data_IF_901241421676
#
_entry.id   IF_901241421676
#
_cell.length_a   1.000
_cell.length_b   1.000
_cell.length_c   1.000
_cell.angle_alpha   90.00
_cell.angle_beta   90.00
_cell.angle_gamma   90.00
#
_symmetry.space_group_name_H-M   'P 1'
#
loop_
_entity.id
_entity.type
_entity.pdbx_description
1 polymer ?
#
# COMPACT_ATOMS: atom_id res chain seq x y z
N UNK A 1 20.90 -52.35 -20.30
CA UNK A 1 20.40 -53.48 -20.57
C UNK A 1 18.88 -53.41 -19.83
N UNK A 2 18.13 -53.98 -20.63
CA UNK A 2 16.21 -54.25 -20.13
C UNK A 2 15.17 -53.71 -19.32
N UNK A 3 14.25 -52.62 -19.42
CA UNK A 3 13.08 -53.35 -20.12
C UNK A 3 12.36 -54.37 -19.63
N UNK A 4 11.05 -54.52 -19.37
CA UNK A 4 10.26 -53.64 -20.29
C UNK A 4 8.70 -54.37 -19.41
N UNK A 5 7.80 -53.90 -19.64
CA UNK A 5 6.04 -54.17 -19.68
C UNK A 5 5.56 -54.39 -18.22
N UNK A 6 4.62 -53.76 -17.76
CA UNK A 6 3.01 -53.46 -18.92
C UNK A 6 1.56 -54.44 -18.79
N UNK A 7 0.86 -53.57 -18.52
CA UNK A 7 -0.01 -53.32 -19.52
C UNK A 7 -1.34 -53.05 -18.45
N UNK A 8 -2.02 -51.83 -19.63
CA UNK A 8 -3.15 -51.63 -20.15
C UNK A 8 -4.43 -51.46 -19.30
N UNK A 9 -6.11 -50.72 -20.09
CA UNK A 9 -6.34 -50.36 -20.87
C UNK A 9 -7.47 -49.60 -20.84
N UNK A 10 -8.13 -48.37 -21.28
CA UNK A 10 -9.30 -48.35 -21.73
C UNK A 10 -9.64 -46.65 -21.97
N UNK A 11 -9.53 -45.82 -22.58
CA UNK A 11 -9.86 -45.45 -24.10
C UNK A 11 -11.79 -45.17 -24.01
N UNK A 12 -11.49 -44.00 -24.41
CA UNK A 12 -12.90 -43.40 -25.21
C UNK A 12 -13.26 -41.78 -25.55
N UNK A 13 -13.16 -41.29 -25.54
CA UNK A 13 -13.44 -40.60 -27.18
C UNK A 13 -14.72 -39.94 -26.57
N UNK A 14 -15.25 -38.58 -27.14
CA UNK A 14 -14.50 -37.81 -27.73
C UNK A 14 -15.86 -36.36 -27.78
N UNK A 15 -15.44 -35.05 -27.88
CA UNK A 15 -16.10 -33.97 -28.01
C UNK A 15 -17.56 -34.07 -28.58
N UNK A 16 -18.38 -33.07 -27.91
CA UNK A 16 -19.58 -32.65 -29.24
C UNK A 16 -20.11 -30.96 -28.10
N UNK A 17 -20.28 -29.89 -28.88
CA UNK A 17 -21.12 -28.92 -28.71
C UNK A 17 -22.13 -28.92 -28.67
N UNK A 18 -23.36 -28.31 -28.14
CA UNK A 18 -24.22 -27.69 -28.41
C UNK A 18 -24.61 -26.69 -27.61
N UNK A 19 -25.54 -25.56 -28.87
CA UNK A 19 -25.69 -24.40 -28.68
C UNK A 19 -27.25 -24.07 -28.06
N UNK A 20 -27.74 -23.10 -26.91
CA UNK A 20 -28.94 -22.92 -26.43
C UNK A 20 -30.07 -22.88 -27.96
N UNK A 21 -31.36 -23.40 -28.01
CA UNK A 21 -32.70 -22.87 -28.15
C UNK A 21 -33.65 -23.23 -27.19
N UNK A 22 -34.65 -22.23 -27.87
CA UNK A 22 -35.86 -21.47 -27.27
C UNK A 22 -36.95 -23.17 -27.37
N UNK A 23 -37.97 -21.91 -26.38
CA UNK A 23 -39.67 -22.26 -26.93
C UNK A 23 -40.16 -23.00 -24.92
N UNK A 24 -41.12 -21.78 -24.62
CA UNK A 24 -42.44 -21.29 -25.19
C UNK A 24 -43.46 -23.02 -24.27
N UNK A 25 -44.29 -22.14 -23.61
CA UNK A 25 -45.64 -22.65 -24.23
C UNK A 25 -45.96 -23.09 -22.73
N UNK A 26 -47.68 -22.66 -22.50
CA UNK A 26 -48.60 -23.24 -21.46
C UNK A 26 -48.47 -24.14 -20.46
N UNK A 27 -49.17 -23.33 -18.75
CA UNK A 27 -50.47 -23.49 -19.04
C UNK A 27 -51.24 -24.55 -17.82
N UNK A 28 -51.71 -24.37 -16.88
CA UNK A 28 -52.94 -24.36 -16.34
C UNK A 28 -52.47 -25.51 -15.30
N UNK A 29 -53.33 -24.88 -13.64
CA UNK A 29 -53.77 -25.87 -12.94
C UNK A 29 -53.06 -27.15 -11.78
N UNK A 30 -54.09 -26.85 -10.43
CA UNK A 30 -54.98 -26.45 -9.64
C UNK A 30 -54.74 -26.90 -8.37
N UNK A 31 -55.70 -26.07 -7.18
CA UNK A 31 -55.93 -26.96 -5.93
C UNK A 31 -54.57 -26.97 -4.89
N UNK A 32 -55.24 -27.03 -3.95
CA UNK A 32 -56.39 -26.58 -2.57
C UNK A 32 -55.99 -26.31 -1.17
N UNK A 33 -56.57 -25.79 -0.87
CA UNK A 33 -56.97 -26.26 0.51
C UNK A 33 -55.61 -25.48 1.63
N UNK A 34 -56.68 -24.18 2.22
CA UNK A 34 -57.21 -23.98 3.93
C UNK A 34 -55.97 -24.01 4.85
N UNK A 35 -56.16 -23.40 5.72
CA UNK A 35 -57.22 -23.02 7.21
C UNK A 35 -56.96 -21.12 7.65
N UNK A 36 -57.66 -20.73 8.14
CA UNK A 36 -58.14 -20.55 9.00
C UNK A 36 -57.72 -19.18 10.20
N UNK A 37 -57.91 -18.23 10.73
CA UNK A 37 -58.39 -17.95 11.91
C UNK A 37 -58.83 -16.04 11.37
N UNK A 38 -59.83 -15.63 11.85
CA UNK A 38 -60.99 -15.17 12.68
C UNK A 38 -59.97 -13.34 13.66
N UNK A 39 -61.06 -13.13 13.61
CA UNK A 39 -62.56 -12.63 13.60
C UNK A 39 -62.26 -11.00 14.18
N UNK A 40 -63.49 -10.69 13.80
CA UNK A 40 -64.55 -8.96 14.84
C UNK A 40 -65.44 -8.41 14.12
N UNK A 41 -66.21 -8.63 14.37
CA UNK A 41 -67.60 -8.12 13.82
C UNK A 41 -68.14 -6.46 14.41
N UNK A 42 -68.37 -5.71 13.36
CA UNK A 42 -70.41 -5.74 13.31
C UNK A 42 -70.16 -4.03 13.19
N UNK A 43 -71.56 -3.50 12.75
CA UNK A 43 -73.02 -4.34 12.20
C UNK A 43 -73.84 -3.60 11.32
N UNK A 44 -74.39 -4.54 11.09
CA UNK A 44 -75.38 -4.11 9.72
C UNK A 44 -76.27 -3.19 9.36
N UNK A 45 -76.23 -2.50 8.21
CA UNK A 45 -77.78 -2.58 7.22
C UNK A 45 -78.05 -2.86 6.55
N UNK A 46 -78.98 -3.56 5.63
CA UNK A 46 -79.73 -4.29 4.68
C UNK A 46 -79.93 -3.21 3.78
N UNK A 47 -79.53 -3.36 2.24
CA UNK A 47 -80.90 -3.28 1.14
C UNK A 47 -80.63 -4.24 0.18
N UNK A 48 -81.59 -4.95 -0.25
CA UNK A 48 -82.14 -5.28 -1.43
C UNK A 48 -80.48 -5.53 -2.91
N UNK A 49 -80.79 -6.46 -3.73
CA UNK A 49 -80.29 -6.93 -4.85
C UNK A 49 -80.82 -6.68 -5.99
N UNK A 50 -79.57 -6.19 -7.10
CA UNK A 50 -79.64 -6.61 -8.14
C UNK A 50 -78.48 -6.64 -8.93
N UNK A 51 -77.69 -7.23 -9.91
CA UNK A 51 -76.48 -7.36 -10.74
C UNK A 51 -76.31 -5.98 -11.80
N UNK A 52 -75.67 -5.44 -11.36
CA UNK A 52 -75.02 -4.13 -11.90
C UNK A 52 -73.63 -4.64 -12.95
N UNK A 53 -73.84 -4.44 -14.23
CA UNK A 53 -72.50 -5.18 -15.09
C UNK A 53 -71.54 -4.05 -14.53
N UNK A 54 -70.17 -4.97 -14.41
CA UNK A 54 -69.22 -4.46 -14.35
C UNK A 54 -68.47 -3.80 -15.45
N UNK A 55 -67.94 -3.07 -15.02
CA UNK A 55 -67.48 -1.89 -16.64
C UNK A 55 -66.03 -2.37 -16.45
N UNK A 56 -65.61 -2.95 -17.50
CA UNK A 56 -64.03 -3.22 -17.92
C UNK A 56 -63.82 -1.84 -17.93
N UNK A 57 -63.22 -1.40 -16.95
CA UNK A 57 -61.88 -0.34 -16.65
C UNK A 57 -60.77 -1.18 -17.61
N UNK A 58 -60.35 -1.20 -18.78
CA UNK A 58 -59.78 -0.64 -18.95
C UNK A 58 -58.10 -0.69 -19.02
N UNK A 59 -57.10 -0.76 -17.38
CA UNK A 59 -56.23 0.20 -17.07
C UNK A 59 -55.51 0.53 -18.53
N UNK A 60 -55.48 1.67 -18.82
CA UNK A 60 -54.72 2.19 -19.72
C UNK A 60 -52.91 1.68 -19.38
N UNK A 61 -52.58 1.59 -20.98
CA UNK A 61 -51.20 1.25 -19.77
C UNK A 61 -50.00 2.32 -20.77
N UNK A 62 -51.36 3.60 -20.83
CA UNK A 62 -50.87 4.54 -20.74
C UNK A 62 -50.59 5.35 -18.91
N UNK A 63 -50.93 4.88 -18.30
CA UNK A 63 -50.77 5.78 -16.47
C UNK A 63 -49.72 4.83 -16.18
N UNK A 64 -49.20 3.59 -16.10
CA UNK A 64 -47.94 3.08 -15.73
C UNK A 64 -46.82 4.04 -16.59
N UNK A 65 -47.03 4.00 -18.00
CA UNK A 65 -46.13 4.89 -18.35
C UNK A 65 -45.69 6.13 -18.33
N UNK A 66 -46.47 6.93 -17.94
CA UNK A 66 -46.53 8.45 -17.01
C UNK A 66 -45.92 8.33 -16.02
N UNK A 67 -46.31 7.34 -15.01
CA UNK A 67 -45.41 6.83 -13.42
C UNK A 67 -44.01 7.15 -14.00
N UNK A 68 -43.77 5.89 -14.95
CA UNK A 68 -42.58 5.85 -14.65
C UNK A 68 -41.46 7.17 -15.72
N UNK A 69 -42.01 7.99 -16.09
CA UNK A 69 -41.88 9.14 -17.10
C UNK A 69 -41.63 9.72 -15.90
N UNK A 70 -42.42 10.57 -14.32
CA UNK A 70 -42.08 10.55 -13.83
C UNK A 70 -40.58 10.48 -12.61
N UNK A 71 -40.48 9.06 -12.48
CA UNK A 71 -39.27 8.78 -11.99
C UNK A 71 -38.40 8.95 -12.60
N UNK A 72 -38.48 8.51 -14.23
CA UNK A 72 -36.52 9.17 -14.87
C UNK A 72 -36.70 10.78 -14.92
N UNK A 73 -38.08 11.53 -14.42
CA UNK A 73 -37.69 12.75 -14.43
C UNK A 73 -37.12 12.88 -13.10
N UNK A 74 -37.51 12.31 -11.59
CA UNK A 74 -36.80 12.53 -10.49
C UNK A 74 -35.13 12.03 -11.10
N UNK A 75 -35.16 10.94 -10.93
CA UNK A 75 -33.36 10.42 -11.54
C UNK A 75 -32.44 11.22 -11.86
N UNK A 76 -33.24 12.11 -12.92
CA UNK A 76 -32.77 13.11 -13.88
C UNK A 76 -31.82 14.02 -13.25
N UNK A 77 -33.08 14.82 -12.24
CA UNK A 77 -32.88 15.94 -11.49
C UNK A 77 -32.08 15.65 -10.31
N UNK A 78 -31.92 14.29 -9.98
CA UNK A 78 -31.44 14.00 -8.51
C UNK A 78 -30.01 14.01 -9.18
N UNK A 79 -29.91 13.19 -10.41
CA UNK A 79 -27.99 13.09 -10.93
C UNK A 79 -27.69 14.49 -11.25
N UNK A 80 -28.40 15.67 -11.89
CA UNK A 80 -28.07 17.06 -11.42
C UNK A 80 -27.78 17.66 -11.04
N UNK A 81 -28.50 17.77 -9.37
CA UNK A 81 -28.35 17.96 -8.26
C UNK A 81 -27.07 17.57 -7.76
N UNK A 82 -26.98 16.39 -8.13
CA UNK A 82 -25.46 15.70 -7.57
C UNK A 82 -24.33 15.85 -8.56
N UNK A 83 -24.39 16.71 -9.35
CA UNK A 83 -23.44 17.22 -11.06
C UNK A 83 -23.47 18.41 -10.50
N UNK A 84 -24.57 19.07 -9.88
CA UNK A 84 -24.28 20.50 -9.36
C UNK A 84 -23.94 20.50 -8.00
N UNK A 85 -24.38 19.55 -7.10
CA UNK A 85 -23.30 20.02 -5.97
C UNK A 85 -21.49 19.16 -5.64
N UNK A 86 -21.47 18.40 -6.52
CA UNK A 86 -19.97 18.10 -7.17
C UNK A 86 -19.64 19.57 -7.61
N UNK A 87 -20.39 20.11 -8.53
CA UNK A 87 -20.10 21.48 -9.14
C UNK A 87 -19.72 22.89 -8.10
N UNK A 88 -20.56 22.66 -7.08
CA UNK A 88 -20.66 23.99 -6.14
C UNK A 88 -19.78 23.60 -4.87
N UNK A 89 -19.17 22.18 -4.51
CA UNK A 89 -17.76 21.29 -4.18
C UNK A 89 -16.43 22.49 -4.59
N UNK A 90 -16.46 22.52 -5.52
CA UNK A 90 -15.51 23.12 -6.15
C UNK A 90 -15.41 24.50 -5.66
N UNK A 91 -16.12 25.74 -5.15
CA UNK A 91 -16.54 26.29 -5.01
C UNK A 91 -16.14 27.34 -3.58
N UNK A 92 -16.17 25.92 -2.53
CA UNK A 92 -16.10 26.06 -1.17
C UNK A 92 -14.42 25.97 -0.53
N UNK A 93 -13.17 26.41 -1.30
CA UNK A 93 -12.71 26.57 -0.71
C UNK A 93 -11.62 25.18 -0.10
N UNK A 94 -12.63 24.32 0.12
CA UNK A 94 -11.76 22.77 0.34
C UNK A 94 -11.33 22.22 -1.18
N UNK A 95 -9.79 22.48 -1.36
CA UNK A 95 -9.89 21.47 -2.45
C UNK A 95 -9.79 20.16 -2.34
N UNK A 96 -10.38 20.11 -2.77
CA UNK A 96 -10.67 18.11 -3.17
C UNK A 96 -10.05 17.50 -4.50
N UNK A 97 -8.79 17.35 -4.63
CA UNK A 97 -8.41 17.36 -5.95
C UNK A 97 -8.82 15.99 -6.38
N UNK A 98 -9.36 16.73 -8.10
CA UNK A 98 -9.56 15.79 -8.75
C UNK A 98 -8.71 14.92 -9.22
N UNK A 99 -9.20 13.64 -8.63
CA UNK A 99 -8.48 12.46 -9.28
C UNK A 99 -8.58 11.95 -10.60
N UNK A 100 -8.42 12.64 -11.72
CA UNK A 100 -8.85 12.18 -13.21
C UNK A 100 -7.04 11.18 -13.44
N UNK A 101 -8.18 10.13 -13.64
CA UNK A 101 -6.96 8.68 -14.15
C UNK A 101 -6.37 8.96 -15.17
N UNK A 102 -6.24 10.29 -16.19
CA UNK A 102 -5.86 10.45 -17.23
C UNK A 102 -4.23 11.16 -16.40
N UNK A 103 -4.01 11.71 -15.33
CA UNK A 103 -2.80 12.43 -14.84
C UNK A 103 -1.68 11.21 -14.25
N UNK A 104 -1.71 9.41 -14.53
CA UNK A 104 -0.99 8.91 -14.24
C UNK A 104 0.33 8.96 -14.89
N UNK A 105 1.29 9.41 -14.27
CA UNK A 105 2.11 9.67 -15.84
C UNK A 105 2.88 7.85 -15.53
N UNK A 106 2.81 7.44 -17.05
CA UNK A 106 3.80 6.36 -17.25
C UNK A 106 3.42 5.07 -17.14
N UNK A 107 3.50 3.93 -17.87
CA UNK A 107 3.55 2.76 -18.02
C UNK A 107 5.14 3.02 -16.34
N UNK A 108 4.87 1.93 -15.61
CA UNK A 108 6.28 1.29 -14.62
C UNK A 108 7.28 0.88 -15.46
N UNK A 109 8.58 1.02 -15.39
CA UNK A 109 9.25 -0.29 -15.91
C UNK A 109 9.18 -1.34 -15.16
N UNK A 110 9.28 -2.38 -15.74
CA UNK A 110 9.14 -3.86 -15.62
C UNK A 110 10.75 -3.70 -15.05
N UNK A 111 10.42 -4.23 -13.98
CA UNK A 111 11.37 -4.63 -13.28
C UNK A 111 11.62 -6.46 -12.15
N UNK A 112 13.01 -6.61 -12.34
CA UNK A 112 12.84 -8.17 -11.39
C UNK A 112 13.23 -8.06 -9.81
N UNK A 113 12.19 -8.02 -8.86
CA UNK A 113 11.52 -8.12 -8.23
C UNK A 113 11.39 -9.26 -7.08
N UNK A 114 12.51 -9.92 -6.34
CA UNK A 114 12.38 -11.07 -5.67
C UNK A 114 11.44 -10.99 -4.29
N UNK A 115 10.93 -12.88 -4.77
CA UNK A 115 9.40 -12.41 -4.00
C UNK A 115 9.92 -12.79 -2.35
N UNK A 116 11.20 -12.53 -2.00
CA UNK A 116 11.44 -12.57 -0.44
C UNK A 116 11.19 -11.12 0.26
N UNK A 117 11.44 -10.31 -0.58
CA UNK A 117 11.38 -8.93 -0.33
C UNK A 117 10.28 -7.83 0.45
N UNK A 118 10.52 -7.40 1.36
CA UNK A 118 9.47 -6.63 2.49
C UNK A 118 8.36 -5.86 1.27
N UNK A 119 6.91 -6.12 0.92
CA UNK A 119 6.74 -5.96 0.10
C UNK A 119 5.53 -4.50 0.89
N UNK A 120 5.67 -3.62 0.34
CA UNK A 120 4.41 -2.35 0.85
C UNK A 120 3.36 -1.53 -0.37
N UNK A 121 2.41 -2.09 0.31
CA UNK A 121 1.28 -1.46 -0.73
C UNK A 121 1.12 0.29 -0.54
N UNK A 122 1.27 0.59 -1.80
CA UNK A 122 1.17 2.48 -1.86
C UNK A 122 0.48 2.65 -3.43
N UNK A 123 -0.45 3.53 -3.20
CA UNK A 123 -1.26 4.17 -3.63
C UNK A 123 -0.35 5.55 -4.43
N UNK A 124 -0.69 5.51 -5.51
CA UNK A 124 0.03 6.97 -6.64
C UNK A 124 -0.93 7.68 -6.20
N UNK A 125 -0.33 9.07 -6.41
CA UNK A 125 -1.01 10.59 -6.33
C UNK A 125 -0.62 10.97 -7.63
N UNK A 126 -2.06 11.91 -7.95
CA UNK A 126 -2.02 12.72 -9.07
C UNK A 126 -0.90 13.92 -8.85
N UNK A 127 -0.46 14.06 -9.98
CA UNK A 127 0.88 15.23 -10.23
C UNK A 127 -0.10 16.93 -9.54
N UNK A 128 -0.76 16.90 -9.51
CA UNK A 128 -1.84 17.97 -8.89
C UNK A 128 -1.58 17.92 -7.42
N UNK A 129 -1.85 16.64 -7.02
CA UNK A 129 -1.70 16.37 -5.70
C UNK A 129 -0.27 16.99 -5.28
N UNK A 130 0.11 17.69 -5.41
CA UNK A 130 1.27 18.28 -4.18
C UNK A 130 1.11 19.51 -3.58
N UNK A 131 2.17 19.69 -2.71
CA UNK A 131 2.45 20.49 -1.49
C UNK A 131 2.12 20.21 0.32
N UNK A 132 1.83 20.94 0.84
CA UNK A 132 1.24 21.00 2.12
C UNK A 132 0.39 20.85 2.65
N UNK A 133 -0.73 21.39 1.90
CA UNK A 133 -2.30 21.38 2.39
C UNK A 133 -2.43 19.87 2.14
N UNK A 134 -2.27 19.35 0.85
CA UNK A 134 -2.89 18.06 0.55
C UNK A 134 -2.00 16.92 1.15
N UNK A 135 -0.87 17.17 1.67
CA UNK A 135 0.22 16.17 2.73
C UNK A 135 -0.68 16.26 4.20
N UNK A 136 -1.01 17.11 4.43
CA UNK A 136 -1.58 17.19 5.72
C UNK A 136 -2.93 16.87 5.58
N UNK A 137 -3.52 17.16 4.48
CA UNK A 137 -4.97 16.29 4.52
C UNK A 137 -4.46 14.62 4.15
N UNK A 138 -3.16 14.19 3.80
CA UNK A 138 -3.61 12.75 3.33
C UNK A 138 -2.60 11.82 5.23
N UNK A 139 -2.32 12.71 5.85
CA UNK A 139 -1.52 12.09 7.34
C UNK A 139 -3.07 12.25 7.84
N UNK A 140 -3.74 12.95 8.00
CA UNK A 140 -5.06 13.29 8.66
C UNK A 140 -6.09 11.70 8.58
N UNK A 141 -5.50 11.54 7.33
CA UNK A 141 -6.56 10.41 6.98
C UNK A 141 -5.65 8.95 7.31
N UNK A 142 -4.83 9.28 8.46
CA UNK A 142 -3.91 7.73 8.11
C UNK A 142 -3.01 7.22 7.14
N UNK A 143 -2.90 8.51 6.23
CA UNK A 143 -1.81 7.89 5.35
C UNK A 143 -0.76 8.99 5.20
N UNK A 144 0.41 8.41 5.02
CA UNK A 144 1.75 9.17 4.97
C UNK A 144 2.35 9.28 3.27
N UNK A 145 2.44 10.45 2.92
CA UNK A 145 3.17 10.50 1.45
C UNK A 145 4.12 10.24 1.10
N UNK A 146 4.25 9.67 0.64
CA UNK A 146 5.64 9.38 -0.27
C UNK A 146 6.31 9.53 -1.62
N UNK A 147 7.61 9.98 -1.88
CA UNK A 147 7.84 9.95 -3.26
C UNK A 147 9.07 8.89 -3.68
N UNK A 148 8.97 8.63 -4.78
CA UNK A 148 9.92 7.48 -5.57
C UNK A 148 10.67 8.64 -6.57
N UNK A 149 11.69 8.31 -5.83
CA UNK A 149 12.80 9.28 -7.23
C UNK A 149 13.88 8.00 -8.44
N UNK A 150 14.16 8.88 -9.31
CA UNK A 150 14.71 8.21 -10.41
C UNK A 150 14.27 7.18 -10.96
N UNK A 151 12.87 6.88 -11.09
CA UNK A 151 12.43 5.53 -11.83
C UNK A 151 13.05 5.50 -13.44
N UNK A 152 12.56 6.64 -13.89
CA UNK A 152 12.94 6.81 -15.46
C UNK A 152 14.05 8.03 -15.92
N UNK A 153 15.33 6.91 -16.51
CA UNK A 153 16.43 8.73 -17.57
C UNK A 153 15.43 9.88 -17.75
N UNK A 154 15.86 10.67 -16.44
CA UNK A 154 15.27 11.95 -16.85
C UNK A 154 14.86 12.06 -15.83
N UNK A 155 14.85 11.72 -14.52
CA UNK A 155 14.75 12.59 -13.45
C UNK A 155 13.25 12.59 -12.86
N UNK A 156 12.13 12.00 -13.25
CA UNK A 156 11.27 12.16 -12.75
C UNK A 156 10.86 11.25 -11.53
N UNK A 157 9.77 11.60 -11.27
CA UNK A 157 9.62 11.05 -9.40
C UNK A 157 8.71 10.40 -9.36
N UNK A 158 8.18 9.75 -8.72
CA UNK A 158 6.44 9.01 -8.84
C UNK A 158 5.91 9.88 -7.35
N UNK A 159 5.05 10.24 -7.27
CA UNK A 159 4.59 10.77 -6.16
C UNK A 159 3.36 9.68 -5.68
N UNK A 160 3.69 9.00 -4.55
CA UNK A 160 2.82 7.97 -4.29
C UNK A 160 2.41 7.90 -2.69
N UNK A 161 1.54 7.57 -2.22
CA UNK A 161 0.95 7.52 -0.47
C UNK A 161 0.85 6.22 0.21
N UNK A 162 1.34 5.63 1.21
CA UNK A 162 1.32 4.39 1.92
C UNK A 162 0.04 4.56 3.63
N UNK A 163 -0.29 3.38 3.45
CA UNK A 163 -0.62 3.51 5.28
C UNK A 163 0.38 4.15 6.07
N UNK A 164 -0.21 4.67 7.28
CA UNK A 164 0.19 5.45 8.63
C UNK A 164 1.53 4.10 8.67
N UNK A 165 0.35 3.30 9.02
CA UNK A 165 0.77 1.64 9.82
C UNK A 165 1.98 1.43 9.31
N UNK A 166 2.28 1.28 8.10
CA UNK A 166 3.14 0.25 7.40
C UNK A 166 4.16 1.50 7.32
N UNK A 167 3.87 2.69 7.37
CA UNK A 167 5.70 3.37 7.14
C UNK A 167 6.21 3.65 8.78
N UNK A 168 5.31 3.66 9.92
CA UNK A 168 5.92 3.23 11.52
C UNK A 168 6.08 1.91 11.43
N UNK A 169 5.17 0.39 11.26
CA UNK A 169 6.05 -0.51 10.95
C UNK A 169 7.71 -1.20 10.51
N UNK A 170 7.89 -0.12 9.42
CA UNK A 170 9.00 0.56 9.30
C UNK A 170 10.30 0.68 10.14
N UNK A 171 9.96 1.80 10.94
CA UNK A 171 10.62 2.83 11.74
C UNK A 171 10.85 1.90 12.75
N UNK A 172 9.71 1.09 13.37
CA UNK A 172 9.86 0.32 14.52
C UNK A 172 10.44 -0.81 14.46
N UNK A 173 10.78 -1.37 13.44
CA UNK A 173 11.32 -2.84 13.20
C UNK A 173 12.75 -2.46 12.42
N UNK A 174 12.89 -1.80 11.82
CA UNK A 174 14.17 -1.33 11.28
C UNK A 174 14.96 -0.01 11.78
N UNK A 175 14.53 0.58 13.13
CA UNK A 175 15.00 2.13 13.21
C UNK A 175 14.75 3.11 12.70
N UNK A 176 15.09 4.19 12.37
CA UNK A 176 15.34 5.63 11.89
C UNK A 176 16.28 5.38 10.76
N UNK A 177 17.68 4.84 11.16
CA UNK A 177 18.64 4.73 10.03
C UNK A 177 18.67 3.64 9.94
N UNK A 178 18.24 2.52 9.93
CA UNK A 178 18.12 0.95 9.50
C UNK A 178 17.50 1.12 8.26
N UNK A 179 16.48 1.99 8.00
CA UNK A 179 15.41 1.35 6.73
C UNK A 179 16.89 2.70 5.95
N UNK A 180 17.38 2.73 6.04
CA UNK A 180 18.31 3.37 4.48
C UNK A 180 18.67 1.99 4.07
N UNK A 181 19.34 1.27 5.02
CA UNK A 181 20.12 0.33 4.50
C UNK A 181 19.14 -0.95 3.86
N UNK A 182 18.43 -0.86 3.70
CA UNK A 182 17.28 -1.82 3.37
C UNK A 182 16.58 -2.02 1.67
N UNK A 183 16.12 -2.59 1.31
CA UNK A 183 15.80 -2.50 0.01
C UNK A 183 13.82 -3.11 0.15
N UNK A 184 13.18 -2.95 -0.39
CA UNK A 184 11.71 -3.08 -0.34
C UNK A 184 11.38 -3.14 -1.30
N UNK A 185 9.93 -4.34 -1.97
CA UNK A 185 9.74 -4.03 -3.18
C UNK A 185 8.39 -3.25 -2.97
N UNK A 186 7.83 -2.30 -3.79
CA UNK A 186 6.61 -1.57 -3.44
C UNK A 186 5.61 -2.16 -4.79
N UNK A 187 4.33 -2.29 -4.36
CA UNK A 187 3.44 -2.73 -4.79
C UNK A 187 2.63 -1.70 -5.18
N UNK A 188 2.66 -0.97 -6.27
CA UNK A 188 2.13 0.31 -6.95
C UNK A 188 0.77 0.03 -7.37
N UNK A 189 -0.63 0.36 -6.62
CA UNK A 189 -1.91 0.59 -6.84
C UNK A 189 -2.40 1.88 -7.28
N UNK A 190 -3.37 1.96 -8.35
CA UNK A 190 -4.11 2.84 -8.85
C UNK A 190 -4.93 3.65 -7.26
N UNK A 191 -5.15 5.05 -7.87
CA UNK A 191 -5.82 6.29 -6.61
C UNK A 191 -7.40 5.48 -7.48
N UNK A 192 -7.90 5.75 -7.94
CA UNK A 192 -9.40 4.71 -7.68
C UNK A 192 -9.87 3.52 -7.69
N UNK A 193 -9.32 2.83 -8.44
CA UNK A 193 -9.29 1.27 -8.29
C UNK A 193 -7.82 0.50 -7.09
N UNK A 194 -8.22 0.14 -5.74
CA UNK A 194 -7.48 0.15 -4.93
C UNK A 194 -6.84 -1.34 -5.31
N UNK A 195 -7.47 -2.45 -6.06
CA UNK A 195 -7.26 -3.88 -6.66
C UNK A 195 -6.60 -3.73 -7.63
N UNK A 196 -6.42 -2.83 -8.33
CA UNK A 196 -5.79 -2.68 -9.73
C UNK A 196 -4.19 -2.30 -9.29
N UNK A 197 -3.11 -3.17 -9.61
CA UNK A 197 -2.13 -3.09 -9.43
C UNK A 197 -1.53 -2.93 -10.77
N UNK A 198 -0.49 -1.83 -10.92
CA UNK A 198 0.03 -1.03 -11.52
C UNK A 198 1.11 -1.67 -12.11
N UNK A 199 1.76 -2.04 -10.87
CA UNK A 199 3.13 -2.84 -11.07
C UNK A 199 4.21 -2.79 -9.72
N UNK A 200 5.44 -3.55 -10.26
CA UNK A 200 5.97 -3.94 -8.50
C UNK A 200 7.37 -2.90 -9.03
N UNK A 201 7.90 -2.28 -8.05
CA UNK A 201 9.47 -1.90 -7.98
C UNK A 201 9.64 -2.28 -6.70
N UNK A 202 11.55 -1.98 -7.10
CA UNK A 202 12.78 -2.46 -6.36
C UNK A 202 12.80 -0.72 -5.69
N UNK A 203 13.23 -0.44 -4.51
CA UNK A 203 13.30 0.70 -3.85
C UNK A 203 14.13 0.17 -2.63
N UNK A 204 14.81 1.67 -2.16
CA UNK A 204 15.33 1.92 -0.81
C UNK A 204 15.00 3.00 -0.12
N UNK A 205 14.27 3.06 0.81
CA UNK A 205 14.51 4.33 1.56
C UNK A 205 15.89 5.15 1.53
N UNK A 206 15.38 6.44 0.95
CA UNK A 206 16.59 7.26 1.50
C UNK A 206 16.64 7.95 2.66
N UNK A 207 15.38 8.65 3.04
CA UNK A 207 15.00 9.45 4.16
C UNK A 207 13.66 9.24 4.62
N UNK A 208 14.05 9.03 5.95
CA UNK A 208 12.44 9.03 6.76
C UNK A 208 12.25 10.38 7.43
N UNK A 209 11.13 11.06 7.42
CA UNK A 209 10.99 12.34 8.19
C UNK A 209 10.02 12.39 9.46
N UNK A 210 10.27 12.55 10.42
CA UNK A 210 9.44 12.46 11.43
C UNK A 210 9.04 13.71 11.99
N UNK A 211 8.20 14.21 12.71
CA UNK A 211 7.62 15.49 13.49
C UNK A 211 8.47 15.43 14.16
N UNK A 212 8.73 14.77 15.50
CA UNK A 212 9.44 14.80 16.71
C UNK A 212 10.03 13.47 16.52
N UNK A 213 11.52 13.60 17.63
CA UNK A 213 12.04 12.33 18.61
C UNK A 213 10.99 11.66 19.38
N UNK A 214 10.17 12.52 19.73
CA UNK A 214 9.04 12.05 20.71
C UNK A 214 7.85 11.42 20.52
N UNK A 215 7.39 11.96 19.36
CA UNK A 215 5.65 11.22 19.05
C UNK A 215 6.18 10.31 17.99
N UNK A 216 7.25 9.98 17.29
CA UNK A 216 7.96 9.02 16.32
C UNK A 216 7.01 8.57 15.51
N UNK A 217 6.02 9.98 15.07
CA UNK A 217 5.19 9.30 13.71
C UNK A 217 6.22 9.71 12.60
N UNK A 218 5.98 9.08 11.33
CA UNK A 218 6.38 9.25 9.91
C UNK A 218 5.31 10.38 9.30
N UNK A 219 6.03 11.14 9.02
CA UNK A 219 5.50 12.41 8.19
C UNK A 219 5.81 12.01 6.73
N UNK A 220 6.99 11.76 5.74
CA UNK A 220 7.04 11.70 5.07
C UNK A 220 8.27 10.45 4.84
N UNK A 221 8.35 9.86 3.48
CA UNK A 221 8.81 8.97 3.02
C UNK A 221 9.72 9.15 2.00
N UNK A 222 10.83 9.52 1.60
CA UNK A 222 11.42 9.33 0.41
C UNK A 222 12.36 8.16 0.08
N UNK A 223 11.57 7.90 -1.12
CA UNK A 223 12.07 6.66 -1.17
C UNK A 223 12.79 6.49 -3.11
N UNK A 224 14.33 5.99 -3.36
CA UNK A 224 15.32 5.83 -4.35
C UNK A 224 15.20 4.57 -4.81
N UNK A 225 14.84 4.44 -6.30
CA UNK A 225 14.19 3.79 -7.33
C UNK A 225 15.51 2.61 -7.26
N UNK A 226 15.88 1.46 -7.15
CA UNK A 226 17.13 0.72 -6.92
C UNK A 226 17.32 -0.98 -7.38
N UNK A 227 17.28 -0.73 -8.93
CA UNK A 227 17.29 -1.76 -9.81
C UNK A 227 18.76 -2.86 -9.18
N UNK A 228 18.77 -3.80 -9.27
CA UNK A 228 19.96 -5.20 -8.41
C UNK A 228 21.79 -3.83 -9.07
N UNK A 229 21.60 -3.80 -10.14
CA UNK A 229 22.83 -3.70 -10.23
C UNK A 229 23.63 -2.07 -10.33
N UNK A 230 22.22 -1.40 -9.77
CA UNK A 230 22.67 -0.12 -9.53
C UNK A 230 23.54 0.40 -8.13
N UNK A 231 25.01 1.06 -8.66
CA UNK A 231 25.71 1.70 -7.52
C UNK A 231 25.23 2.67 -6.87
N UNK A 232 24.85 2.49 -5.64
CA UNK A 232 23.89 3.42 -4.74
C UNK A 232 25.06 3.46 -3.35
N UNK A 233 25.15 4.84 -2.43
CA UNK A 233 25.09 5.63 -1.64
C UNK A 233 24.42 5.14 -0.20
N UNK A 234 24.74 4.40 0.94
CA UNK A 234 23.73 3.99 1.67
C UNK A 234 24.61 4.14 3.27
N UNK A 235 23.97 4.60 3.76
CA UNK A 235 24.42 4.83 5.40
C UNK A 235 23.97 3.62 6.30
N UNK A 236 24.96 2.77 6.31
CA UNK A 236 24.66 1.47 6.66
C UNK A 236 24.87 1.64 8.61
N UNK A 237 23.58 0.90 9.29
CA UNK A 237 23.66 1.38 10.84
C UNK A 237 25.04 0.26 11.32
N UNK A 238 25.26 0.99 12.49
CA UNK A 238 26.95 -0.06 13.05
C UNK A 238 25.72 -0.67 13.97
N UNK A 239 26.35 -2.25 14.77
CA UNK A 239 25.67 -2.63 16.08
C UNK A 239 26.95 -3.04 16.68
N UNK A 240 27.29 -2.96 17.98
CA UNK A 240 27.95 -3.72 18.96
C UNK A 240 27.87 -5.03 19.19
N UNK A 241 29.28 -5.62 19.16
CA UNK A 241 29.02 -7.05 19.74
C UNK A 241 30.33 -6.92 20.90
N UNK A 242 29.99 -7.65 21.70
CA UNK A 242 31.28 -7.64 22.85
C UNK A 242 31.55 -6.48 23.75
N UNK A 243 30.69 -5.48 23.52
CA UNK A 243 30.43 -4.77 24.45
C UNK A 243 30.93 -4.36 25.93
N UNK A 244 30.45 -5.13 26.43
CA UNK A 244 30.28 -5.81 27.84
C UNK A 244 31.68 -6.88 27.97
N UNK A 245 32.02 -7.22 27.55
CA UNK A 245 33.48 -7.82 27.48
C UNK A 245 34.63 -6.92 27.69
N UNK A 246 34.39 -5.74 26.72
CA UNK A 246 35.32 -5.07 26.44
C UNK A 246 36.54 -4.27 28.13
N UNK A 247 37.45 -4.72 28.05
CA UNK A 247 38.54 -4.22 29.19
C UNK A 247 38.08 -2.49 29.68
N UNK A 248 37.87 -1.97 28.88
CA UNK A 248 37.49 -0.21 28.85
C UNK A 248 35.84 -0.16 29.82
N UNK A 249 34.91 -1.35 29.39
CA UNK A 249 33.74 -1.00 30.73
C UNK A 249 33.98 -1.87 31.18
N UNK A 250 34.71 -2.87 31.97
CA UNK A 250 35.02 -3.56 33.33
C UNK A 250 36.06 -2.65 34.29
N UNK A 251 36.64 -1.76 33.35
CA UNK A 251 37.37 -0.58 34.43
C UNK A 251 36.24 0.68 34.69
N UNK A 252 34.82 0.60 34.37
CA UNK A 252 33.97 1.79 34.52
C UNK A 252 33.79 2.66 33.68
N UNK A 253 34.18 2.27 32.19
CA UNK A 253 33.79 3.14 31.04
C UNK A 253 32.90 2.47 30.59
N UNK A 254 32.27 3.23 29.89
CA UNK A 254 31.51 3.14 28.98
C UNK A 254 31.38 3.60 27.29
N UNK A 255 30.59 3.06 26.31
CA UNK A 255 31.28 2.58 24.98
C UNK A 255 30.04 3.95 24.08
N UNK A 256 30.97 5.15 23.94
CA UNK A 256 30.43 6.14 23.35
C UNK A 256 30.24 5.95 21.80
N UNK A 257 28.85 6.04 20.96
CA UNK A 257 28.60 6.09 19.99
C UNK A 257 28.66 7.10 18.91
N UNK A 258 29.91 7.78 18.69
CA UNK A 258 29.78 8.97 18.02
C UNK A 258 28.65 8.68 16.34
N UNK A 259 29.46 7.64 16.07
CA UNK A 259 28.54 7.66 14.72
C UNK A 259 28.07 6.47 13.84
N UNK A 260 26.46 6.66 14.35
CA UNK A 260 25.30 5.29 14.36
C UNK A 260 25.34 5.02 13.02
N UNK A 261 25.41 5.44 12.04
CA UNK A 261 25.55 4.81 10.71
C UNK A 261 27.54 5.13 10.12
N UNK A 262 27.71 4.34 9.03
CA UNK A 262 28.52 4.45 8.12
C UNK A 262 28.36 4.59 6.85
N UNK A 263 28.73 5.28 6.20
CA UNK A 263 28.65 5.19 4.80
C UNK A 263 29.13 4.65 3.79
N UNK A 264 28.93 3.79 2.91
CA UNK A 264 29.16 2.74 1.90
C UNK A 264 28.53 2.86 0.33
N UNK A 265 29.07 2.62 -0.38
CA UNK A 265 29.26 2.51 -1.55
C UNK A 265 28.80 0.77 -2.06
N UNK A 266 27.60 0.77 -2.36
CA UNK A 266 26.86 -0.69 -2.85
C UNK A 266 26.45 -0.62 -3.70
N UNK A 267 26.06 -2.45 -4.52
CA UNK A 267 25.38 -2.17 -5.73
C UNK A 267 23.97 -2.32 -4.83
N UNK A 268 23.27 -2.27 -5.72
CA UNK A 268 21.53 -2.56 -5.33
C UNK A 268 21.25 -3.78 -4.51
N UNK A 269 21.89 -4.97 -5.34
CA UNK A 269 21.64 -6.48 -4.82
C UNK A 269 22.67 -6.69 -3.22
N UNK A 270 23.37 -6.18 -3.13
CA UNK A 270 24.62 -6.20 -1.62
C UNK A 270 24.97 -5.20 -0.72
N UNK A 271 23.38 -4.40 -0.69
CA UNK A 271 23.13 -3.57 0.87
C UNK A 271 23.52 -4.17 1.97
N UNK A 272 24.77 -4.13 2.86
CA UNK A 272 24.45 -4.96 3.98
C UNK A 272 23.30 -4.18 4.82
N UNK A 273 22.97 -5.25 5.87
CA UNK A 273 22.13 -4.91 6.95
C UNK A 273 22.22 -4.09 8.05
N UNK A 274 23.66 -4.14 8.49
CA UNK A 274 24.13 -3.83 9.41
C UNK A 274 25.31 -4.23 10.24
N UNK A 275 26.23 -3.23 9.92
CA UNK A 275 27.89 -3.91 10.15
C UNK A 275 28.02 -3.86 11.98
N UNK A 276 28.71 -5.32 12.14
CA UNK A 276 28.94 -5.43 13.39
C UNK A 276 30.67 -5.45 13.69
N UNK A 277 30.51 -4.50 14.93
CA UNK A 277 31.64 -3.61 15.71
C UNK A 277 32.25 -4.64 16.58
N UNK A 278 33.05 -5.31 16.70
CA UNK A 278 34.33 -5.84 17.68
C UNK A 278 34.50 -5.20 18.40
N UNK A 279 34.50 -5.10 19.92
CA UNK A 279 34.75 -3.82 20.95
C UNK A 279 35.52 -4.16 21.99
N UNK A 280 35.59 -5.90 21.56
CA UNK A 280 36.45 -7.05 22.50
C UNK A 280 37.71 -6.65 23.44
N UNK A 281 38.31 -5.81 22.70
CA UNK A 281 40.11 -5.37 22.88
C UNK A 281 39.89 -4.17 23.37
N UNK A 282 38.76 -3.17 23.13
CA UNK A 282 39.26 -1.98 23.43
C UNK A 282 39.09 -1.32 24.62
N UNK A 283 40.11 -0.38 25.39
CA UNK A 283 40.26 0.02 26.21
C UNK A 283 39.60 1.65 26.74
N UNK A 284 39.82 2.10 27.51
CA UNK A 284 39.54 3.48 28.23
C UNK A 284 40.59 4.79 27.31
N UNK A 285 40.08 5.40 26.87
CA UNK A 285 40.04 6.35 25.87
C UNK A 285 40.73 6.37 24.33
N UNK A 286 40.48 4.88 23.97
CA UNK A 286 40.53 4.44 22.84
C UNK A 286 39.59 4.37 21.87
N UNK A 287 39.99 4.70 20.73
CA UNK A 287 39.07 4.72 19.36
C UNK A 287 39.19 3.85 18.03
N UNK A 288 37.76 3.45 18.01
CA UNK A 288 37.66 2.58 16.68
C UNK A 288 37.24 3.55 15.60
N UNK A 289 38.08 3.41 14.66
CA UNK A 289 38.10 4.55 12.95
C UNK A 289 37.05 3.42 12.39
N UNK A 290 37.01 3.98 11.44
CA UNK A 290 36.04 3.67 9.83
C UNK A 290 37.03 2.70 8.96
N UNK A 291 38.42 3.19 8.89
CA UNK A 291 39.35 2.32 8.49
C UNK A 291 39.54 1.10 8.74
N UNK A 292 39.18 1.16 10.14
CA UNK A 292 39.81 -0.73 11.01
C UNK A 292 38.07 -1.57 11.17
N UNK A 293 37.04 -0.49 10.50
CA UNK A 293 35.52 -1.63 10.23
C UNK A 293 35.69 -2.97 9.13
N UNK A 294 35.00 -3.86 9.75
CA UNK A 294 35.21 -5.21 8.26
C UNK A 294 34.38 -4.10 7.28
N UNK A 295 34.81 -4.61 6.20
CA UNK A 295 34.21 -4.21 4.71
C UNK A 295 33.53 -5.35 4.05
N UNK A 296 32.42 -5.76 4.25
CA UNK A 296 31.17 -6.25 3.42
C UNK A 296 31.88 -6.51 1.73
N UNK A 297 30.89 -7.85 1.35
CA UNK A 297 31.19 -8.31 -0.14
C UNK A 297 31.06 -7.19 -0.68
N UNK A 298 31.09 -7.21 -2.03
CA UNK A 298 30.97 -6.09 -3.36
C UNK A 298 30.75 -4.53 -2.60
N UNK A 299 30.64 -4.17 -1.09
CA UNK A 299 30.67 -2.75 -0.65
C UNK A 299 32.18 -1.80 -0.73
N UNK A 300 32.07 -1.13 -1.12
CA UNK A 300 33.37 -0.10 -0.78
C UNK A 300 33.42 1.49 0.18
N UNK A 301 34.36 1.97 0.79
CA UNK A 301 34.18 2.89 1.64
C UNK A 301 34.10 4.11 0.73
N UNK A 302 33.87 4.85 0.97
CA UNK A 302 34.28 6.49 0.43
C UNK A 302 35.85 7.05 1.58
N UNK A 303 36.61 7.49 -0.04
CA UNK A 303 37.76 7.66 1.25
C UNK A 303 37.91 8.97 2.03
N UNK A 304 36.97 10.05 1.70
CA UNK A 304 36.83 11.22 2.79
C UNK A 304 36.55 10.83 3.94
N UNK A 305 36.10 9.68 4.52
CA UNK A 305 35.14 9.08 5.96
C UNK A 305 36.34 8.33 6.84
N UNK A 306 37.54 7.85 6.11
CA UNK A 306 38.27 6.68 6.77
C UNK A 306 38.81 7.60 8.20
N UNK A 307 38.75 8.24 8.33
CA UNK A 307 39.25 8.79 10.06
C UNK A 307 38.45 9.43 11.17
N UNK A 308 37.04 9.28 9.97
CA UNK A 308 36.04 9.35 11.39
C UNK A 308 36.18 8.36 12.66
N UNK A 309 35.72 8.38 13.34
CA UNK A 309 35.56 7.73 15.05
C UNK A 309 34.33 7.53 14.39
N UNK A 310 34.10 6.12 14.63
CA UNK A 310 32.80 5.47 15.18
C UNK A 310 32.48 4.94 16.48
N UNK A 311 33.16 4.88 17.07
CA UNK A 311 33.27 4.55 18.78
C UNK A 311 34.21 4.71 19.59
N UNK A 312 34.10 5.61 20.38
CA UNK A 312 35.45 5.47 21.77
C UNK A 312 34.63 5.47 23.10
N UNK A 313 35.81 4.56 23.50
CA UNK A 313 35.46 4.21 25.20
C UNK A 313 35.84 4.98 26.05
N UNK A 314 34.79 6.24 26.95
CA UNK A 314 35.32 7.21 27.78
C UNK A 314 34.94 6.60 28.94
N UNK A 315 35.43 7.56 29.71
CA UNK A 315 34.99 7.39 31.40
C UNK A 315 34.58 8.72 31.70
N UNK A 316 33.54 8.59 32.60
CA UNK A 316 33.06 10.20 33.13
C UNK A 316 33.59 10.65 33.98
N UNK A 317 34.95 10.68 34.15
CA UNK A 317 35.85 11.02 35.21
C UNK A 317 36.49 12.37 33.92
N UNK A 318 35.63 13.05 34.55
CA UNK A 318 35.97 14.28 34.12
C UNK A 318 37.87 15.14 34.41
N UNK A 319 38.50 14.85 33.55
CA UNK A 319 39.90 14.71 33.94
C UNK A 319 40.52 15.49 32.30
N UNK A 320 39.68 16.92 32.69
CA UNK A 320 40.28 18.03 31.59
C UNK A 320 40.17 19.36 32.46
#
# INVERSE_FOLDING_TARGET
>A
MLAKRGIELGAGLLLQLVRPGNAAISLLASSSRSTCISSDDGPSTSYSSQPVHAPHHRYSTTSLAVESNQYQAVISQLNAIETKLRKESYADGKLRLKFSEDSLPFPIPAHDVEPDLHTIDVHVRPEDGTGGIFCKWLRRTGRTPARVQSITTGNKQLLVHMSTQDADKLVRVYGRHGCEARVLALRVLSSSDPSKVLGMIRVKPQRVHMTSNRTGVVENVDLLFCPRDRIVHVNVPIKLVNDELAPGVKKGGWMHITSRTVRYQARGCSIPSAIEVDVKSLEVGQDVRIRQLPIPPNTRLPHQDYDAVVVRCTTDVGND
#
